data_IF_603777463195
#
_entry.id   IF_603777463195
#
_cell.length_a   1.000
_cell.length_b   1.000
_cell.length_c   1.000
_cell.angle_alpha   90.00
_cell.angle_beta   90.00
_cell.angle_gamma   90.00
#
_symmetry.space_group_name_H-M   'P 1'
#
loop_
_entity.id
_entity.type
_entity.pdbx_description
1 polymer ?
#
# COMPACT_ATOMS: atom_id res chain seq x y z
N UNK A 1 24.75 -2.11 19.31
CA UNK A 1 24.24 -3.60 18.65
C UNK A 1 23.52 -3.71 17.64
N UNK A 2 23.76 -4.48 17.22
CA UNK A 2 23.44 -5.57 15.68
C UNK A 2 22.14 -4.90 15.47
N UNK A 3 21.27 -4.43 14.79
CA UNK A 3 19.73 -4.39 14.83
C UNK A 3 19.55 -6.19 14.11
N UNK A 4 18.36 -6.54 15.15
CA UNK A 4 17.67 -8.36 14.54
C UNK A 4 17.35 -8.29 13.45
N UNK A 5 17.15 -9.56 12.64
CA UNK A 5 16.63 -9.59 11.33
C UNK A 5 15.21 -9.74 11.59
N UNK A 6 14.91 -9.00 10.51
CA UNK A 6 13.05 -8.08 10.17
C UNK A 6 12.05 -9.91 10.33
N UNK A 7 11.43 -9.84 11.19
CA UNK A 7 10.15 -10.28 11.05
C UNK A 7 8.77 -9.61 10.80
N UNK A 8 7.85 -10.01 9.95
CA UNK A 8 6.61 -9.46 10.12
C UNK A 8 5.71 -9.72 10.84
N UNK A 9 5.81 -11.28 11.60
CA UNK A 9 5.28 -11.27 12.89
C UNK A 9 5.86 -10.31 14.15
N UNK A 10 6.88 -9.82 14.00
CA UNK A 10 7.27 -9.02 15.52
C UNK A 10 6.69 -7.76 15.31
N UNK A 11 6.70 -7.09 13.72
CA UNK A 11 6.31 -6.06 13.69
C UNK A 11 5.08 -5.72 14.20
N UNK A 12 4.01 -6.90 13.47
CA UNK A 12 3.08 -6.80 14.11
C UNK A 12 2.28 -6.71 15.44
N UNK A 13 3.29 -8.17 15.93
CA UNK A 13 3.37 -7.70 17.59
C UNK A 13 3.97 -6.65 18.44
N UNK A 14 4.61 -5.63 18.30
CA UNK A 14 4.76 -4.93 18.41
C UNK A 14 3.79 -3.11 18.11
N UNK A 15 3.36 -3.35 16.71
CA UNK A 15 2.14 -2.41 16.86
C UNK A 15 0.93 -2.61 17.73
N UNK A 16 0.39 -3.71 17.49
CA UNK A 16 -0.57 -4.39 18.54
C UNK A 16 0.10 -4.01 20.12
N UNK A 17 1.49 -4.28 20.69
CA UNK A 17 1.69 -3.69 21.58
C UNK A 17 1.94 -2.03 21.76
N UNK A 18 1.97 -1.18 20.77
CA UNK A 18 2.67 0.03 21.19
C UNK A 18 1.57 0.99 20.86
N UNK A 19 0.43 0.91 19.59
CA UNK A 19 -0.17 1.31 18.99
C UNK A 19 -1.69 1.17 19.28
N UNK A 20 -2.55 2.51 19.61
CA UNK A 20 -4.03 2.26 19.62
C UNK A 20 -4.63 1.89 18.25
N UNK A 21 -5.68 0.89 19.11
CA UNK A 21 -6.83 0.33 17.77
C UNK A 21 -7.26 0.98 17.30
N UNK A 22 -7.62 1.33 15.92
CA UNK A 22 -8.62 1.91 15.27
C UNK A 22 -7.76 3.27 14.47
N UNK A 23 -6.08 3.39 15.02
CA UNK A 23 -5.56 5.03 14.87
C UNK A 23 -4.77 4.43 13.81
N UNK A 24 -4.82 4.58 12.56
CA UNK A 24 -4.26 4.45 11.59
C UNK A 24 -2.15 5.21 11.81
N UNK A 25 -2.51 6.82 11.78
CA UNK A 25 -1.64 7.37 12.17
C UNK A 25 -0.60 6.85 13.40
N UNK A 26 -1.05 6.32 14.67
CA UNK A 26 -0.06 5.99 15.63
C UNK A 26 0.49 4.31 15.11
N UNK A 27 -0.64 3.11 14.26
CA UNK A 27 0.08 2.89 13.76
C UNK A 27 0.86 2.61 12.69
N UNK A 28 1.35 3.58 11.80
CA UNK A 28 2.36 3.98 11.11
C UNK A 28 3.39 4.18 12.06
N UNK A 29 3.22 5.13 13.18
CA UNK A 29 4.40 5.39 13.68
C UNK A 29 5.20 4.39 14.48
N UNK A 30 4.38 3.37 15.05
CA UNK A 30 4.87 2.19 15.49
C UNK A 30 5.37 1.46 14.83
N UNK A 31 5.23 1.32 13.26
CA UNK A 31 5.98 0.43 12.36
C UNK A 31 6.90 1.24 12.06
N UNK A 32 7.05 2.87 12.05
CA UNK A 32 8.44 3.08 11.89
C UNK A 32 9.32 3.35 12.86
N UNK A 33 8.78 3.02 13.85
CA UNK A 33 9.64 2.97 15.44
C UNK A 33 10.29 1.47 15.14
N UNK A 34 9.32 0.46 15.05
CA UNK A 34 9.75 -0.97 14.94
C UNK A 34 11.52 -0.93 13.78
N UNK A 35 11.24 -0.02 12.61
CA UNK A 35 12.19 -0.53 11.37
C UNK A 35 13.29 0.38 12.15
N UNK A 36 13.03 1.57 12.80
CA UNK A 36 14.45 2.52 13.17
C UNK A 36 14.68 1.63 14.97
N UNK A 37 14.23 1.10 15.74
CA UNK A 37 14.75 0.71 16.77
C UNK A 37 14.47 -0.74 17.48
N UNK A 38 14.36 -1.51 16.25
CA UNK A 38 14.34 -3.05 16.73
C UNK A 38 14.92 -4.08 15.66
N UNK A 39 14.34 -4.04 14.40
CA UNK A 39 15.00 -4.10 13.30
C UNK A 39 14.43 -3.48 11.44
N UNK A 40 15.70 -3.36 10.96
CA UNK A 40 15.36 -2.63 9.36
C UNK A 40 14.00 -3.36 9.07
N UNK A 41 13.31 -2.58 8.12
CA UNK A 41 12.57 -3.51 6.63
C UNK A 41 12.50 -2.32 5.92
N UNK A 42 11.57 -2.90 4.55
CA UNK A 42 11.52 -2.14 3.52
C UNK A 42 10.84 -1.65 3.18
N UNK A 43 9.79 -0.65 4.39
CA UNK A 43 8.92 0.06 4.20
C UNK A 43 9.11 1.72 3.51
N UNK A 44 8.12 2.04 2.98
CA UNK A 44 8.29 3.53 2.28
C UNK A 44 8.94 4.27 3.63
N UNK A 45 8.53 4.52 5.01
CA UNK A 45 9.13 5.32 6.47
C UNK A 45 8.34 6.14 6.42
N UNK A 46 8.11 7.24 7.51
CA UNK A 46 7.84 8.07 8.19
C UNK A 46 7.86 9.71 6.80
N UNK A 47 9.90 9.68 6.42
CA UNK A 47 10.44 10.89 5.66
C UNK A 47 9.31 10.57 4.46
N UNK A 48 9.94 9.83 3.59
CA UNK A 48 9.29 9.80 1.90
C UNK A 48 7.86 9.26 2.01
N UNK A 49 6.77 9.17 3.22
CA UNK A 49 5.52 8.90 3.52
C UNK A 49 4.95 10.44 3.59
N UNK A 50 5.50 11.11 3.63
CA UNK A 50 4.91 13.13 4.12
C UNK A 50 4.89 13.17 2.59
N UNK A 51 5.56 13.08 1.85
CA UNK A 51 5.52 13.27 0.41
C UNK A 51 4.45 12.49 -0.12
N UNK A 52 4.71 11.18 -0.25
CA UNK A 52 3.58 10.54 -0.56
C UNK A 52 1.93 11.51 -0.24
N UNK A 53 2.10 11.30 0.84
CA UNK A 53 0.68 12.38 1.35
C UNK A 53 0.23 13.31 0.65
N UNK A 54 1.56 14.32 1.12
CA UNK A 54 1.17 15.62 -0.07
C UNK A 54 0.60 15.89 -1.76
N UNK A 55 1.70 14.12 -2.28
CA UNK A 55 0.85 14.59 -4.01
C UNK A 55 -0.19 13.88 -3.55
N UNK A 56 -0.73 12.98 -2.92
CA UNK A 56 -1.75 12.13 -2.53
C UNK A 56 -3.17 13.53 -2.27
N UNK A 57 -2.90 13.80 -1.44
CA UNK A 57 -4.04 15.65 -1.25
C UNK A 57 -4.05 15.92 -2.47
N UNK A 58 -3.24 16.34 -3.64
CA UNK A 58 -3.36 17.22 -4.63
C UNK A 58 -4.29 16.73 -5.29
N UNK A 59 -4.60 14.82 -5.10
CA UNK A 59 -5.95 14.34 -5.85
C UNK A 59 -7.57 14.69 -5.45
N UNK A 60 -8.57 15.41 -6.60
CA UNK A 60 -9.66 15.43 -5.76
C UNK A 60 -10.57 14.79 -6.87
N UNK A 61 -11.68 14.45 -7.07
CA UNK A 61 -11.64 13.06 -6.09
C UNK A 61 -10.28 11.74 -5.69
N UNK A 62 -10.02 11.77 -4.72
CA UNK A 62 -9.27 10.58 -4.49
C UNK A 62 -9.86 9.47 -3.82
N UNK A 63 -10.65 8.36 -4.66
CA UNK A 63 -11.36 7.58 -4.53
C UNK A 63 -11.01 5.88 -4.62
N UNK A 64 -10.38 5.65 -5.84
CA UNK A 64 -9.98 4.50 -5.97
C UNK A 64 -8.32 4.57 -6.25
N UNK A 65 -7.73 3.83 -5.41
CA UNK A 65 -5.90 3.43 -5.46
C UNK A 65 -5.64 2.02 -6.15
N UNK A 66 -4.85 1.92 -6.93
CA UNK A 66 -4.20 0.47 -7.27
C UNK A 66 -2.76 0.65 -6.32
N UNK A 67 -2.18 -0.43 -5.57
CA UNK A 67 -1.19 -0.33 -4.88
C UNK A 67 -0.48 -1.49 -5.66
N UNK A 68 1.06 -1.55 -6.11
CA UNK A 68 1.68 -2.42 -6.86
C UNK A 68 2.98 -3.15 -5.36
N UNK A 69 2.75 -3.82 -4.75
CA UNK A 69 3.47 -3.62 -3.52
C UNK A 69 2.88 -3.91 -2.04
N UNK A 70 2.61 -4.76 -1.01
CA UNK A 70 1.57 -4.71 -0.10
C UNK A 70 2.50 -4.87 1.30
N UNK A 71 3.42 -5.48 1.40
CA UNK A 71 4.47 -6.14 2.20
C UNK A 71 3.81 -6.49 3.17
N UNK A 72 3.88 -5.88 4.55
CA UNK A 72 3.31 -5.82 5.56
C UNK A 72 2.19 -4.38 5.87
N UNK A 73 1.63 -3.78 4.45
CA UNK A 73 0.70 -3.15 4.79
C UNK A 73 0.96 -1.44 5.42
N UNK A 74 2.15 -1.32 5.12
CA UNK A 74 2.44 0.12 5.57
C UNK A 74 2.02 1.31 4.89
N UNK A 75 2.27 1.32 3.37
CA UNK A 75 1.36 2.25 2.56
C UNK A 75 0.46 1.74 2.21
N UNK A 76 -0.29 0.60 2.35
CA UNK A 76 -1.75 0.66 1.82
C UNK A 76 -2.55 1.08 3.42
N UNK A 77 -2.38 1.03 4.52
CA UNK A 77 -2.46 2.30 5.82
C UNK A 77 -2.42 3.42 5.62
N UNK A 78 -1.21 3.78 5.24
CA UNK A 78 -0.74 5.26 5.33
C UNK A 78 -1.57 6.01 3.46
N UNK A 79 -2.09 4.84 2.65
CA UNK A 79 -2.82 5.48 1.40
C UNK A 79 -4.60 5.65 1.89
N UNK A 80 -5.17 4.08 2.92
CA UNK A 80 -6.46 4.03 2.91
C UNK A 80 -6.46 5.04 3.86
N UNK A 81 -6.03 5.58 4.81
CA UNK A 81 -6.46 6.80 5.91
C UNK A 81 -6.64 7.95 5.23
N UNK A 82 -6.13 8.61 4.03
CA UNK A 82 -6.50 9.31 3.26
C UNK A 82 -7.40 9.41 2.75
N UNK A 83 -8.27 8.26 2.04
CA UNK A 83 -9.59 8.27 1.42
C UNK A 83 -10.89 8.66 2.32
N UNK A 84 -11.85 9.66 1.66
CA UNK A 84 -13.01 9.67 2.08
C UNK A 84 -13.95 8.21 2.25
N UNK A 85 -15.39 8.02 2.71
CA UNK A 85 -15.66 6.95 2.82
C UNK A 85 -15.80 6.48 1.53
N UNK A 86 -16.06 5.46 1.43
CA UNK A 86 -16.56 4.41 0.06
C UNK A 86 -15.03 4.25 -0.64
N UNK A 87 -13.83 5.25 -0.26
CA UNK A 87 -12.79 5.19 -1.00
C UNK A 87 -12.11 3.43 -1.00
N UNK A 88 -11.61 3.29 -2.06
CA UNK A 88 -10.69 1.48 -1.85
C UNK A 88 -9.37 1.80 -2.21
N UNK A 89 -8.42 1.13 -1.58
CA UNK A 89 -7.37 0.23 -2.15
C UNK A 89 -7.11 -0.64 -2.56
N UNK A 90 -7.08 -1.25 -3.56
CA UNK A 90 -6.64 -2.38 -4.38
C UNK A 90 -5.17 -2.81 -4.44
N UNK A 91 -4.38 -3.31 -3.31
CA UNK A 91 -3.03 -3.65 -2.76
C UNK A 91 -2.62 -5.20 -3.69
N UNK A 92 -1.87 -5.28 -4.55
CA UNK A 92 -1.42 -6.23 -5.31
C UNK A 92 -0.17 -6.83 -4.63
N UNK A 93 0.13 -7.88 -4.55
CA UNK A 93 1.31 -8.62 -4.12
C UNK A 93 1.02 -10.11 -4.23
N UNK A 94 2.35 -10.76 -4.98
CA UNK A 94 2.28 -12.46 -4.73
C UNK A 94 2.47 -13.08 -3.48
N UNK A 95 3.09 -12.49 -2.63
CA UNK A 95 3.59 -13.08 -1.30
C UNK A 95 2.25 -12.75 0.05
N UNK A 96 1.46 -14.05 0.01
CA UNK A 96 0.16 -14.45 0.23
C UNK A 96 0.67 -14.42 1.57
N UNK A 97 1.25 -15.31 2.24
CA UNK A 97 1.59 -16.42 3.31
C UNK A 97 1.72 -15.56 4.72
N UNK A 98 3.05 -15.30 4.09
CA UNK A 98 3.79 -14.05 4.88
C UNK A 98 3.84 -12.86 5.32
N UNK A 99 4.08 -12.32 4.28
CA UNK A 99 3.64 -10.50 4.45
C UNK A 99 2.01 -10.07 4.42
N UNK A 100 1.25 -10.75 3.68
CA UNK A 100 -0.01 -10.42 3.49
C UNK A 100 -0.75 -10.84 4.74
N UNK A 101 -0.51 -11.88 4.96
CA UNK A 101 -1.49 -12.29 6.46
C UNK A 101 -1.10 -11.29 7.83
N UNK A 102 0.16 -10.32 7.85
CA UNK A 102 0.43 -9.44 8.21
C UNK A 102 0.25 -8.39 8.29
N UNK A 103 -0.27 -7.82 6.68
CA UNK A 103 -0.96 -6.59 6.28
C UNK A 103 -2.31 -6.93 6.51
N UNK A 104 -3.18 -8.15 6.43
CA UNK A 104 -4.45 -7.68 6.58
C UNK A 104 -4.95 -7.15 8.17
N UNK A 105 -4.18 -7.89 9.08
CA UNK A 105 -3.92 -7.90 10.57
C UNK A 105 -3.55 -6.34 10.92
N UNK A 106 -2.64 -5.83 10.17
CA UNK A 106 -1.74 -4.43 10.48
C UNK A 106 -3.03 -3.53 10.01
N UNK A 107 -3.58 -3.65 8.90
CA UNK A 107 -5.18 -2.73 8.15
C UNK A 107 -6.04 -3.09 9.33
N UNK A 108 -6.61 -3.94 9.83
CA UNK A 108 -8.04 -4.46 10.59
C UNK A 108 -7.66 -3.52 11.70
N UNK A 109 -6.05 -3.64 12.53
CA UNK A 109 -5.70 -3.10 13.51
C UNK A 109 -5.55 -1.53 13.43
N UNK A 110 -5.84 -0.93 12.04
CA UNK A 110 -5.95 0.54 11.98
C UNK A 110 -6.89 0.86 11.50
N UNK A 111 -8.06 -0.23 11.56
CA UNK A 111 -9.39 -0.03 11.36
C UNK A 111 -9.71 0.71 10.16
N UNK A 112 -8.74 0.45 8.63
CA UNK A 112 -9.20 0.30 7.31
C UNK A 112 -9.63 -0.98 6.56
N UNK A 113 -10.13 -1.78 7.05
CA UNK A 113 -10.61 -2.83 6.60
C UNK A 113 -11.62 -3.36 5.30
N UNK A 114 -12.35 -2.36 5.78
CA UNK A 114 -13.14 -1.53 4.84
C UNK A 114 -12.94 -0.76 3.36
N UNK A 115 -11.57 -0.32 3.55
CA UNK A 115 -11.07 0.40 2.79
C UNK A 115 -9.84 -0.22 1.97
N UNK A 116 -9.36 -1.47 2.14
CA UNK A 116 -7.84 -1.83 1.85
C UNK A 116 -8.79 -3.15 1.32
N UNK A 117 -8.95 -3.53 -0.15
CA UNK A 117 -8.93 -4.94 -1.29
C UNK A 117 -7.65 -5.48 -1.27
N UNK A 118 -7.31 -7.13 -1.14
CA UNK A 118 -5.91 -7.35 -1.57
C UNK A 118 -6.48 -8.08 -2.35
N UNK A 119 -5.64 -8.43 -3.36
CA UNK A 119 -5.26 -8.88 -4.48
C UNK A 119 -4.37 -9.57 -5.07
N UNK A 120 -4.54 -10.83 -4.38
CA UNK A 120 -3.05 -12.03 -4.55
C UNK A 120 -2.97 -12.27 -6.31
N UNK A 121 -1.70 -11.94 -6.24
CA UNK A 121 -0.57 -12.58 -7.02
C UNK A 121 0.17 -11.19 -7.72
N UNK A 122 0.80 -11.72 -8.57
CA UNK A 122 1.82 -10.50 -9.73
C UNK A 122 0.77 -9.33 -10.45
N UNK A 123 1.47 -8.39 -10.39
CA UNK A 123 0.69 -7.53 -11.27
C UNK A 123 -0.15 -7.70 -12.83
N UNK A 124 0.99 -8.59 -13.32
CA UNK A 124 0.54 -9.01 -14.73
C UNK A 124 -0.44 -9.95 -14.55
N UNK A 125 -1.13 -10.51 -13.79
CA UNK A 125 -2.33 -12.04 -13.02
C UNK A 125 -3.23 -10.51 -12.60
N UNK A 126 -3.56 -10.17 -11.54
CA UNK A 126 -4.12 -9.17 -11.03
C UNK A 126 -4.95 -8.26 -11.63
N UNK A 127 -4.13 -7.12 -12.64
CA UNK A 127 -4.76 -6.17 -13.23
C UNK A 127 -5.28 -6.31 -13.98
N UNK A 128 -5.48 -7.49 -14.67
CA UNK A 128 -6.53 -8.25 -15.73
C UNK A 128 -7.84 -8.38 -15.29
N UNK A 129 -7.96 -8.96 -14.18
CA UNK A 129 -8.91 -9.41 -13.34
C UNK A 129 -9.59 -7.72 -12.91
N UNK A 130 -8.83 -6.97 -12.23
CA UNK A 130 -8.99 -5.51 -12.38
C UNK A 130 -9.73 -4.83 -12.99
N UNK A 131 -9.27 -5.01 -14.05
CA UNK A 131 -9.92 -4.23 -15.26
C UNK A 131 -11.53 -4.97 -16.36
N UNK A 132 -11.25 -6.34 -14.98
CA UNK A 132 -12.86 -6.74 -15.75
C UNK A 132 -14.03 -5.81 -14.73
N UNK A 133 -13.85 -5.12 -13.70
CA UNK A 133 -14.36 -4.79 -12.94
C UNK A 133 -14.99 -3.35 -13.39
N UNK A 134 -16.15 -3.43 -13.95
CA UNK A 134 -16.79 -2.05 -14.66
C UNK A 134 -16.64 -0.77 -13.72
N UNK A 135 -16.67 -0.76 -12.53
CA UNK A 135 -16.38 -0.21 -11.69
C UNK A 135 -14.89 0.39 -11.47
N UNK A 136 -13.91 -0.19 -11.55
CA UNK A 136 -12.84 0.38 -12.00
C UNK A 136 -12.12 1.17 -13.05
N UNK A 137 -12.71 0.80 -13.96
CA UNK A 137 -12.22 0.91 -15.90
C UNK A 137 -12.16 2.85 -15.82
N UNK A 138 -11.70 2.91 -16.22
CA UNK A 138 -11.25 4.59 -16.17
C UNK A 138 -11.16 5.56 -14.90
N UNK A 139 -11.36 4.47 -13.54
CA UNK A 139 -11.64 5.55 -11.99
C UNK A 139 -10.59 5.67 -11.41
N UNK A 140 -9.23 4.58 -11.89
CA UNK A 140 -8.26 4.75 -10.83
C UNK A 140 -7.98 6.10 -10.83
N UNK A 141 -7.67 6.74 -9.75
CA UNK A 141 -7.29 7.51 -9.18
C UNK A 141 -5.61 7.92 -9.17
N UNK A 142 -4.92 6.64 -8.48
CA UNK A 142 -3.96 6.83 -7.83
C UNK A 142 -3.23 5.24 -8.32
N UNK A 143 -1.83 5.58 -8.93
CA UNK A 143 -1.34 4.12 -8.82
C UNK A 143 0.19 4.34 -8.20
N UNK A 144 -0.32 3.33 -6.94
CA UNK A 144 1.14 3.57 -6.17
C UNK A 144 2.14 2.57 -6.75
N UNK A 145 3.84 2.60 -6.43
CA UNK A 145 4.59 1.23 -7.36
C UNK A 145 5.84 1.56 -6.65
N UNK A 146 5.86 0.82 -5.48
CA UNK A 146 6.81 0.10 -5.03
C UNK A 146 7.17 -1.56 -4.91
N UNK A 147 7.33 -2.29 -6.17
CA UNK A 147 7.58 -3.99 -5.71
C UNK A 147 8.58 -3.97 -6.57
N UNK A 148 8.91 -5.18 -7.24
CA UNK A 148 10.15 -5.21 -8.12
C UNK A 148 10.45 -4.22 -9.40
N UNK A 149 11.68 -3.59 -9.31
CA UNK A 149 12.06 -2.36 -10.27
C UNK A 149 11.60 -2.78 -11.29
N UNK A 150 12.57 -4.05 -12.31
CA UNK A 150 12.23 -4.50 -13.10
C UNK A 150 11.14 -4.41 -14.28
N UNK A 151 10.07 -4.80 -13.30
CA UNK A 151 8.62 -4.81 -13.85
C UNK A 151 7.61 -3.21 -13.65
N UNK A 152 8.17 -2.33 -13.17
CA UNK A 152 7.88 -1.46 -13.15
C UNK A 152 7.05 -0.05 -13.91
N UNK A 153 8.10 -0.56 -15.09
CA UNK A 153 7.86 0.48 -16.76
C UNK A 153 6.75 -1.07 -17.14
N UNK A 154 7.03 -2.18 -17.06
CA UNK A 154 5.89 -3.32 -17.85
C UNK A 154 4.61 -2.82 -16.99
N UNK A 155 4.27 -2.83 -15.88
CA UNK A 155 3.51 -2.72 -15.26
C UNK A 155 2.25 -1.75 -15.72
N UNK A 156 3.27 -0.14 -15.47
CA UNK A 156 2.49 0.66 -15.62
C UNK A 156 1.95 0.86 -17.24
N UNK A 157 2.31 0.06 -18.24
CA UNK A 157 2.26 0.25 -19.08
C UNK A 157 1.04 -0.73 -19.59
N UNK A 158 0.71 -1.72 -18.87
CA UNK A 158 -0.30 -2.53 -18.71
C UNK A 158 -1.23 -1.65 -17.92
N UNK A 159 -1.15 -1.37 -17.01
CA UNK A 159 -2.33 -0.43 -16.26
C UNK A 159 -3.17 0.40 -17.32
N UNK A 160 -1.91 1.36 -18.42
CA UNK A 160 -2.45 1.97 -19.66
C UNK A 160 -3.20 1.50 -20.17
N UNK A 161 -2.94 0.37 -20.60
CA UNK A 161 -3.77 -0.48 -21.92
C UNK A 161 -4.41 -0.96 -21.29
N UNK A 162 -5.10 -1.04 -19.90
CA UNK A 162 -6.13 -1.53 -19.62
C UNK A 162 -7.14 -0.74 -19.58
N UNK A 163 -6.86 0.73 -19.52
CA UNK A 163 -7.63 1.57 -19.52
C UNK A 163 -7.98 1.80 -18.25
N UNK A 164 -7.34 1.43 -17.04
CA UNK A 164 -7.96 1.54 -15.39
C UNK A 164 -7.69 2.98 -15.13
N UNK A 165 -6.91 3.67 -15.40
CA UNK A 165 -6.60 5.31 -15.32
C UNK A 165 -7.47 6.14 -16.05
N UNK A 166 -7.83 7.04 -14.46
CA UNK A 166 -8.83 8.39 -15.49
C UNK A 166 -8.08 9.08 -15.92
N UNK A 167 -8.87 10.51 -16.50
CA UNK A 167 -7.58 11.37 -16.92
C UNK A 167 -6.80 12.48 -15.73
N UNK A 168 -5.98 12.49 -15.82
CA UNK A 168 -5.24 13.31 -14.74
C UNK A 168 -5.10 12.22 -13.23
N UNK A 169 -4.95 10.97 -13.65
CA UNK A 169 -4.10 10.04 -12.39
C UNK A 169 -2.76 10.21 -12.13
N UNK A 170 -2.61 10.35 -10.63
CA UNK A 170 -1.55 10.27 -10.44
C UNK A 170 -0.54 8.90 -10.50
N UNK A 171 0.55 8.85 -10.59
CA UNK A 171 1.39 7.69 -11.03
C UNK A 171 2.75 8.31 -9.99
N UNK A 172 2.80 7.19 -8.59
CA UNK A 172 3.96 7.33 -7.31
C UNK A 172 4.49 5.94 -7.51
N UNK A 173 6.29 6.32 -8.27
CA UNK A 173 6.93 5.22 -8.35
C UNK A 173 8.08 5.09 -7.03
N UNK A 174 8.26 4.55 -6.67
CA UNK A 174 9.07 4.58 -5.02
C UNK A 174 10.76 3.95 -5.55
N UNK A 175 11.59 4.65 -5.10
CA UNK A 175 12.76 4.30 -5.28
C UNK A 175 13.47 3.63 -6.51
N UNK A 176 13.08 4.84 -7.15
CA UNK A 176 13.73 4.95 -8.90
C UNK A 176 14.63 5.46 -8.83
N UNK A 177 15.69 4.79 -9.91
CA UNK A 177 16.82 5.36 -10.17
C UNK A 177 17.49 5.09 -11.10
#
# INVERSE_FOLDING_TARGET
>A
MTKAEFSPAAALAFVKETARPRDPDAVLAALDEFGWAKAWHMSVGDEKGVILDEELRKVDPLMTVVELGTFVGYSAVRIARLLPPGGKVYTIDPEVERTNTVAKEVVAFAGLADKVEFVPGTAAEALPKLSAREELKGKVDCVFIDHHKDYYLSDLQLIEKLGLLRPGALVVADNVV
#
